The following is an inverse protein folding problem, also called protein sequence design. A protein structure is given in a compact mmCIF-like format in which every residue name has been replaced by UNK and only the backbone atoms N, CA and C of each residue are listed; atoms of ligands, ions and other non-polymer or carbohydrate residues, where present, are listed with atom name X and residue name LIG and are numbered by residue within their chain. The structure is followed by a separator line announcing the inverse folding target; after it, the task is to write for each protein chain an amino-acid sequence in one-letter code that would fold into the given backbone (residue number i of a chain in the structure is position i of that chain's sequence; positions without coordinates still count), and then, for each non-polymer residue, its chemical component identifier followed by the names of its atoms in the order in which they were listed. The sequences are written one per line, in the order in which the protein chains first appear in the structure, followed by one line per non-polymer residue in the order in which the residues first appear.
data_IF_962312540271
#
_entry.id   IF_962312540271
#
_cell.length_a   1.000
_cell.length_b   1.000
_cell.length_c   1.000
_cell.angle_alpha   90.00
_cell.angle_beta   90.00
_cell.angle_gamma   90.00
#
_symmetry.space_group_name_H-M   'P 1'
#
loop_
_entity.id
_entity.type
_entity.pdbx_description
1 polymer ?
#
# COMPACT_ATOMS: atom_id res chain seq x y z
N UNK A 1 -11.89 -18.23 10.90
CA UNK A 1 -11.73 -17.71 11.81
C UNK A 1 -12.33 -16.84 12.28
N UNK A 2 -13.49 -16.76 13.16
CA UNK A 2 -14.33 -15.72 13.68
C UNK A 2 -13.50 -15.02 15.21
N UNK A 3 -13.10 -13.91 15.01
CA UNK A 3 -12.54 -13.35 16.48
C UNK A 3 -13.84 -12.47 16.69
N UNK A 4 -14.32 -13.10 17.26
CA UNK A 4 -15.40 -12.28 18.31
C UNK A 4 -14.90 -11.99 19.51
N UNK A 5 -14.98 -10.30 19.82
CA UNK A 5 -14.61 -9.91 21.05
C UNK A 5 -15.75 -9.01 21.29
N UNK A 6 -16.17 -8.58 22.84
CA UNK A 6 -16.80 -8.34 23.28
C UNK A 6 -17.02 -6.65 23.03
N UNK A 7 -17.15 -5.65 22.80
CA UNK A 7 -16.99 -4.41 23.01
C UNK A 7 -17.45 -4.24 24.52
N UNK A 8 -15.98 -3.38 25.17
CA UNK A 8 -15.98 -2.65 26.65
C UNK A 8 -16.95 -1.79 26.44
N UNK A 9 -17.79 -1.37 27.46
CA UNK A 9 -18.39 -0.01 27.69
C UNK A 9 -17.98 1.31 27.08
N UNK A 10 -18.31 1.87 26.44
CA UNK A 10 -17.71 3.11 25.75
C UNK A 10 -17.20 2.83 24.58
N UNK A 11 -16.44 1.74 24.56
CA UNK A 11 -15.82 1.29 23.32
C UNK A 11 -17.07 1.49 21.42
N UNK A 12 -15.74 2.02 20.87
CA UNK A 12 -16.62 2.04 19.39
C UNK A 12 -16.17 1.28 18.22
N UNK A 13 -16.33 0.25 17.80
CA UNK A 13 -16.36 -0.33 16.92
C UNK A 13 -15.15 0.46 15.88
N UNK A 14 -14.44 0.89 14.71
CA UNK A 14 -13.57 1.57 14.09
C UNK A 14 -13.82 0.39 12.54
N UNK A 15 -13.14 0.89 11.40
CA UNK A 15 -12.88 0.19 10.01
C UNK A 15 -12.41 -0.98 10.54
N UNK A 16 -12.16 -2.24 10.51
CA UNK A 16 -11.62 -3.41 10.28
C UNK A 16 -11.35 -3.88 11.56
N UNK A 17 -10.29 -4.07 12.53
CA UNK A 17 -9.89 -4.53 13.57
C UNK A 17 -9.32 -3.52 15.15
N UNK A 18 -9.77 -2.36 14.51
CA UNK A 18 -9.56 -1.23 15.09
C UNK A 18 -10.81 -0.88 15.82
N UNK A 19 -10.19 -0.30 17.30
CA UNK A 19 -11.55 0.23 18.04
C UNK A 19 -10.85 1.92 18.79
N UNK A 20 -11.91 2.67 19.15
CA UNK A 20 -11.79 3.42 20.18
C UNK A 20 -12.76 3.98 20.92
N UNK A 21 -11.92 4.34 22.12
CA UNK A 21 -12.45 4.79 23.35
C UNK A 21 -12.37 6.42 23.96
N UNK A 22 -13.53 6.88 24.60
CA UNK A 22 -13.30 8.69 24.82
C UNK A 22 -12.68 8.15 26.47
N UNK A 23 -11.83 8.68 26.43
CA UNK A 23 -10.66 8.50 28.32
C UNK A 23 -10.83 10.23 28.32
N UNK A 24 -11.42 10.76 29.42
CA UNK A 24 -11.42 12.41 29.81
C UNK A 24 -11.99 13.55 28.53
N UNK A 25 -12.73 13.06 27.61
CA UNK A 25 -12.73 13.65 26.62
C UNK A 25 -12.49 13.61 25.90
N UNK A 26 -11.21 12.74 25.50
CA UNK A 26 -10.16 12.52 24.83
C UNK A 26 -10.73 11.36 23.89
N UNK A 27 -9.99 10.91 22.67
CA UNK A 27 -10.90 9.97 21.42
C UNK A 27 -9.38 9.10 21.82
N UNK A 28 -9.06 7.64 21.78
CA UNK A 28 -8.00 6.74 22.05
C UNK A 28 -8.17 5.72 21.05
N UNK A 29 -7.72 5.08 20.17
CA UNK A 29 -7.76 4.05 19.16
C UNK A 29 -6.49 2.91 19.32
N UNK A 30 -6.84 1.74 19.53
CA UNK A 30 -5.96 0.72 19.56
C UNK A 30 -6.58 -0.42 18.58
N UNK A 31 -6.03 -1.45 18.70
CA UNK A 31 -6.25 -2.63 17.59
C UNK A 31 -6.91 -3.72 18.95
N UNK A 32 -7.66 -4.58 18.09
CA UNK A 32 -8.65 -5.58 19.12
C UNK A 32 -8.39 -6.27 20.08
N UNK A 33 -6.72 -6.59 19.63
CA UNK A 33 -5.54 -7.43 20.60
C UNK A 33 -5.17 -6.64 21.73
N UNK A 34 -5.07 -4.95 21.40
CA UNK A 34 -4.10 -4.43 22.26
C UNK A 34 -5.23 -4.11 23.62
N UNK A 35 -4.97 -3.95 24.54
CA UNK A 35 -5.13 -3.22 25.82
C UNK A 35 -5.72 -1.79 25.76
N UNK A 36 -6.84 -1.61 26.00
CA UNK A 36 -7.23 -0.04 25.84
C UNK A 36 -6.81 0.84 26.39
N UNK A 37 -5.62 0.93 27.14
CA UNK A 37 -4.68 1.68 28.09
C UNK A 37 -3.83 2.25 27.03
N UNK A 38 -3.86 1.21 26.15
CA UNK A 38 -2.46 1.81 25.24
C UNK A 38 -2.74 2.14 23.79
N UNK A 39 -4.22 2.64 24.08
CA UNK A 39 -4.28 3.58 22.99
C UNK A 39 -3.72 4.58 22.59
N UNK A 40 -3.73 5.13 21.48
CA UNK A 40 -3.09 6.04 20.78
C UNK A 40 -4.09 7.06 20.53
N UNK A 41 -3.42 8.44 21.20
CA UNK A 41 -4.41 9.61 21.01
C UNK A 41 -4.68 10.15 19.57
N UNK A 42 -6.07 10.67 19.50
CA UNK A 42 -6.19 11.05 18.46
C UNK A 42 -5.87 12.72 18.55
N UNK A 43 -4.80 13.17 18.24
CA UNK A 43 -4.14 14.30 18.99
C UNK A 43 -4.56 15.63 17.92
N UNK A 44 -5.32 15.62 17.25
CA UNK A 44 -5.86 16.68 15.98
C UNK A 44 -6.74 17.23 16.48
N UNK A 45 -7.18 18.63 15.92
CA UNK A 45 -8.46 19.34 16.15
C UNK A 45 -9.54 18.60 15.48
N UNK A 46 -11.00 19.31 16.20
CA UNK A 46 -11.67 19.12 15.67
C UNK A 46 -12.09 19.43 13.98
N UNK A 47 -12.69 18.55 12.90
CA UNK A 47 -12.43 19.34 11.40
C UNK A 47 -11.45 18.42 10.84
N UNK A 48 -10.18 18.65 11.49
CA UNK A 48 -8.98 18.22 10.39
C UNK A 48 -9.07 16.87 10.05
N UNK A 49 -9.46 16.02 10.77
CA UNK A 49 -9.72 14.45 9.96
C UNK A 49 -11.32 14.32 9.65
N UNK A 50 -11.35 15.59 8.77
CA UNK A 50 -12.47 15.81 7.98
C UNK A 50 -12.93 15.05 6.60
N UNK A 51 -13.31 13.74 6.18
CA UNK A 51 -13.66 12.84 5.14
C UNK A 51 -12.49 12.30 5.08
N UNK A 52 -11.50 12.20 6.42
CA UNK A 52 -10.58 10.92 6.29
C UNK A 52 -11.01 9.90 7.15
N UNK A 53 -10.52 8.30 6.65
CA UNK A 53 -11.07 7.35 7.50
C UNK A 53 -9.63 6.80 8.05
N UNK A 54 -9.95 6.26 9.31
CA UNK A 54 -8.83 5.13 10.26
C UNK A 54 -9.30 4.18 9.41
N UNK A 55 -7.54 3.48 8.81
CA UNK A 55 -7.77 1.95 8.75
C UNK A 55 -6.27 1.48 8.75
N UNK A 56 -5.41 1.52 9.78
CA UNK A 56 -4.39 1.31 10.49
C UNK A 56 -3.61 1.79 11.70
N UNK A 57 -2.61 0.90 12.37
CA UNK A 57 -2.27 1.19 13.30
C UNK A 57 -0.66 0.80 12.65
N UNK A 58 0.50 2.01 12.78
CA UNK A 58 1.75 1.43 12.78
C UNK A 58 2.56 2.52 13.59
N UNK A 59 3.36 1.36 13.99
CA UNK A 59 4.74 2.13 15.18
C UNK A 59 4.33 3.15 16.19
N UNK A 60 3.08 3.25 16.20
CA UNK A 60 2.30 3.95 17.26
C UNK A 60 1.94 5.14 16.86
N UNK A 61 1.41 4.76 15.24
CA UNK A 61 0.74 5.96 15.00
C UNK A 61 -0.68 5.61 14.06
N UNK A 62 -1.22 6.18 13.86
CA UNK A 62 -2.54 6.50 13.60
C UNK A 62 -2.35 6.33 11.93
N UNK A 63 -3.16 6.02 10.68
CA UNK A 63 -2.87 5.76 9.67
C UNK A 63 -4.21 6.31 8.49
N UNK A 64 -5.07 7.48 8.69
CA UNK A 64 -5.72 7.78 7.95
C UNK A 64 -5.78 7.70 6.30
N UNK A 65 -6.77 7.80 5.92
CA UNK A 65 -7.13 7.51 4.17
C UNK A 65 -7.78 8.83 4.13
N UNK A 66 -7.63 9.75 2.69
CA UNK A 66 -8.12 10.65 2.98
C UNK A 66 -8.70 10.46 1.00
N UNK A 67 -9.84 10.20 0.65
CA UNK A 67 -10.22 10.57 -0.68
C UNK A 67 -10.07 12.21 -1.13
N UNK A 68 -9.09 11.93 -2.66
CA UNK A 68 -8.74 12.90 -3.59
C UNK A 68 -9.28 12.44 -4.60
N UNK A 69 -9.26 13.94 -5.68
CA UNK A 69 -9.73 13.71 -7.00
C UNK A 69 -8.64 14.39 -7.72
N UNK A 70 -7.16 14.80 -7.36
CA UNK A 70 -6.68 15.90 -8.09
C UNK A 70 -5.14 14.92 -7.67
N UNK A 71 -4.54 14.01 -7.73
CA UNK A 71 -3.38 13.50 -7.16
C UNK A 71 -2.79 12.69 -8.29
N UNK A 72 -1.49 12.89 -9.29
CA UNK A 72 -0.65 12.28 -9.92
C UNK A 72 -0.27 11.01 -8.80
N UNK A 73 0.27 11.89 -8.04
CA UNK A 73 1.41 10.76 -6.89
C UNK A 73 0.46 10.55 -5.82
N UNK A 74 1.09 9.81 -4.90
CA UNK A 74 0.29 9.32 -4.14
C UNK A 74 0.88 10.33 -2.52
N UNK A 75 0.03 11.64 -2.00
CA UNK A 75 0.42 12.81 -1.17
C UNK A 75 0.31 11.73 0.17
N UNK A 76 1.21 11.48 1.25
CA UNK A 76 1.69 10.89 2.40
C UNK A 76 2.20 11.71 3.42
N UNK A 77 2.10 12.28 4.61
CA UNK A 77 2.63 13.04 5.06
C UNK A 77 1.75 13.08 6.56
N UNK A 78 2.58 13.31 7.84
CA UNK A 78 2.90 13.83 8.83
C UNK A 78 1.43 14.66 9.30
N UNK A 79 0.03 14.89 10.05
CA UNK A 79 -1.01 15.88 10.37
C UNK A 79 -0.79 15.78 11.74
N UNK A 80 -0.15 15.48 12.58
CA UNK A 80 0.39 15.10 13.45
C UNK A 80 1.69 14.54 14.44
N UNK A 81 2.43 14.11 15.67
CA UNK A 81 3.19 13.10 16.22
C UNK A 81 2.56 11.79 15.66
N UNK A 82 1.15 11.45 16.10
CA UNK A 82 0.75 10.55 16.18
C UNK A 82 0.00 10.20 14.98
N UNK A 83 0.04 10.86 14.09
CA UNK A 83 -0.77 10.30 12.94
C UNK A 83 0.00 10.97 11.27
N UNK A 84 -0.42 9.80 10.32
CA UNK A 84 -0.44 9.85 8.96
C UNK A 84 -1.59 9.71 8.28
N UNK A 85 -1.47 10.37 6.84
CA UNK A 85 -2.41 11.10 6.38
C UNK A 85 -2.00 10.41 4.97
N UNK A 86 -2.63 9.28 4.10
CA UNK A 86 -2.67 8.91 2.92
C UNK A 86 -3.66 9.59 1.69
N UNK A 87 -3.31 10.11 1.39
CA UNK A 87 -3.98 10.57 -0.04
C UNK A 87 -4.40 9.83 -0.92
N UNK A 88 -5.57 9.25 -1.59
CA UNK A 88 -6.39 8.50 -2.29
C UNK A 88 -6.80 8.79 -3.07
N UNK A 89 -6.93 8.22 -4.49
CA UNK A 89 -8.32 8.47 -5.69
C UNK A 89 -9.45 7.32 -4.83
N UNK A 90 -9.01 6.36 -4.37
CA UNK A 90 -9.68 5.43 -3.95
C UNK A 90 -9.72 4.83 -2.54
N UNK A 91 -10.28 3.65 -1.95
CA UNK A 91 -10.25 3.53 -0.24
C UNK A 91 -9.19 2.49 -0.84
N UNK A 92 -7.76 2.36 0.08
CA UNK A 92 -6.84 1.62 -0.52
C UNK A 92 -7.49 0.40 0.76
N UNK A 93 -6.92 -0.72 0.41
CA UNK A 93 -6.41 -2.25 1.42
C UNK A 93 -4.92 -1.32 1.83
N UNK A 94 -5.00 -1.08 3.42
CA UNK A 94 -3.56 -0.71 3.76
C UNK A 94 -2.90 -1.62 4.63
N UNK A 95 -1.75 -2.44 4.36
CA UNK A 95 -0.88 -2.60 5.52
C UNK A 95 0.16 -2.94 5.59
N UNK A 96 0.50 -3.08 7.19
CA UNK A 96 1.71 -2.31 7.75
C UNK A 96 2.09 -3.36 8.66
N UNK A 97 3.66 -3.53 9.08
CA UNK A 97 3.92 -4.05 10.21
C UNK A 97 5.02 -3.47 11.21
N UNK A 98 4.72 -4.04 12.46
CA UNK A 98 5.94 -3.15 13.43
C UNK A 98 7.20 -3.30 13.29
N UNK A 99 7.55 -4.15 12.55
CA UNK A 99 9.22 -4.98 12.39
C UNK A 99 9.41 -3.77 10.66
N UNK A 100 8.69 -3.16 10.22
CA UNK A 100 9.08 -2.56 9.11
C UNK A 100 8.83 -1.25 9.37
N UNK A 101 9.59 -0.05 8.06
CA UNK A 101 9.11 1.27 8.52
C UNK A 101 8.31 1.85 7.38
N UNK A 102 7.95 0.42 6.86
CA UNK A 102 6.93 0.62 5.38
C UNK A 102 5.72 0.09 5.37
N UNK A 103 4.81 1.36 4.70
CA UNK A 103 3.38 1.29 5.17
C UNK A 103 3.07 0.90 3.12
N UNK A 104 2.49 -0.69 3.17
CA UNK A 104 1.94 -0.74 1.65
C UNK A 104 0.17 -0.83 1.24
N UNK A 105 0.06 0.29 0.56
CA UNK A 105 -1.37 0.49 -0.27
C UNK A 105 -1.72 0.25 -0.98
N UNK A 106 -2.34 -1.17 -1.58
CA UNK A 106 -3.28 -1.65 -2.18
C UNK A 106 -4.59 -0.96 -2.75
N UNK A 107 -4.12 -0.56 -4.37
CA UNK A 107 -5.16 0.26 -5.00
C UNK A 107 -5.69 -0.64 -6.03
N UNK A 108 -7.03 -1.14 -6.09
CA UNK A 108 -7.66 -1.92 -6.98
C UNK A 108 -8.82 -0.97 -7.73
N UNK A 109 -8.06 -1.04 -9.40
CA UNK A 109 -9.31 -0.77 -10.13
C UNK A 109 -9.83 -1.40 -11.44
N UNK A 110 -10.33 -1.46 -12.18
CA UNK A 110 -10.92 -2.02 -13.33
C UNK A 110 -9.51 -2.40 -14.02
N UNK A 111 -8.79 -3.82 -13.85
CA UNK A 111 -7.95 -4.20 -14.89
C UNK A 111 -6.82 -4.00 -14.58
N UNK A 112 -6.83 -2.91 -13.24
CA UNK A 112 -4.67 -2.32 -12.89
C UNK A 112 -5.18 -2.46 -11.56
N UNK A 113 -3.79 -2.84 -10.92
CA UNK A 113 -3.75 -3.12 -9.27
C UNK A 113 -2.22 -1.73 -9.13
N UNK A 114 -2.16 -0.92 -8.46
CA UNK A 114 -1.23 -0.34 -8.15
C UNK A 114 -1.16 -0.53 -6.80
N UNK A 115 0.29 -1.12 -6.20
CA UNK A 115 0.35 -0.88 -4.95
C UNK A 115 1.47 -0.17 -4.94
N UNK A 116 1.19 0.72 -3.78
CA UNK A 116 1.68 2.25 -3.23
C UNK A 116 2.93 1.75 -1.97
N UNK A 117 4.07 2.12 -2.10
CA UNK A 117 5.06 1.94 -0.90
C UNK A 117 5.06 2.92 -0.22
N UNK A 118 5.26 3.54 1.56
CA UNK A 118 5.83 4.42 2.06
C UNK A 118 6.55 4.20 3.01
N UNK A 119 7.46 4.86 3.00
CA UNK A 119 8.53 4.73 4.23
C UNK A 119 8.04 5.93 5.03
N UNK A 120 7.94 5.65 6.76
CA UNK A 120 7.83 6.28 7.36
C UNK A 120 8.78 7.44 8.07
N UNK A 121 10.03 6.94 7.82
CA UNK A 121 11.34 7.47 8.12
C UNK A 121 11.62 8.81 7.23
N UNK A 122 11.77 8.56 5.67
CA UNK A 122 12.35 9.54 5.00
C UNK A 122 11.02 10.38 4.27
N UNK A 123 9.17 9.89 4.57
CA UNK A 123 7.86 10.66 4.74
C UNK A 123 7.98 10.60 2.93
N UNK A 124 8.68 9.18 1.80
CA UNK A 124 8.90 9.23 0.76
C UNK A 124 7.65 7.94 0.77
N UNK A 125 7.27 8.16 -0.84
CA UNK A 125 6.16 6.76 -1.43
C UNK A 125 6.40 6.71 -3.00
N UNK A 126 6.26 5.75 -3.15
CA UNK A 126 6.88 5.20 -4.42
C UNK A 126 5.59 4.39 -4.94
N UNK A 127 5.14 3.90 -6.54
CA UNK A 127 3.91 2.77 -6.80
C UNK A 127 4.44 2.59 -8.00
N UNK A 128 3.53 1.04 -7.56
CA UNK A 128 4.03 0.36 -8.93
C UNK A 128 2.55 -0.19 -9.50
N UNK A 129 2.69 -1.37 -10.78
CA UNK A 129 1.84 -1.51 -11.70
C UNK A 129 2.22 -2.80 -11.21
N UNK A 130 1.27 -3.47 -10.46
CA UNK A 130 0.76 -5.13 -10.74
C UNK A 130 0.82 -5.61 -11.88
N UNK A 131 1.20 -6.25 -12.90
CA UNK A 131 0.63 -6.85 -14.00
C UNK A 131 0.13 -8.37 -13.28
N UNK A 132 -0.51 -8.29 -13.76
CA UNK A 132 -1.76 -9.36 -13.65
C UNK A 132 -1.91 -10.24 -15.01
N UNK A 133 -1.57 -11.58 -15.39
CA UNK A 133 -1.57 -12.63 -17.39
C UNK A 133 -2.80 -11.68 -17.90
N UNK A 134 -3.26 -11.15 -19.12
CA UNK A 134 -4.45 -10.18 -19.63
C UNK A 134 -5.26 -10.91 -20.09
N UNK A 135 -5.83 -11.86 -19.39
CA UNK A 135 -6.90 -12.98 -19.62
C UNK A 135 -8.11 -13.23 -18.68
N UNK A 136 -7.83 -12.32 -17.07
CA UNK A 136 -9.02 -12.82 -16.34
C UNK A 136 -9.26 -11.37 -15.37
N UNK A 137 -10.79 -11.33 -15.87
CA UNK A 137 -11.17 -9.97 -14.61
C UNK A 137 -10.91 -10.17 -12.93
N UNK A 138 -9.88 -9.52 -13.07
CA UNK A 138 -9.07 -9.53 -11.45
C UNK A 138 -9.20 -8.30 -10.95
N UNK A 139 -10.19 -9.00 -9.77
CA UNK A 139 -10.59 -7.99 -8.61
C UNK A 139 -9.74 -7.82 -7.68
N UNK A 140 -8.59 -7.31 -6.98
CA UNK A 140 -7.52 -7.31 -5.83
C UNK A 140 -8.61 -7.50 -4.84
N UNK A 141 -8.47 -8.51 -3.12
CA UNK A 141 -9.27 -8.11 -2.20
C UNK A 141 -8.32 -8.84 -1.09
N UNK A 142 -7.22 -6.99 -1.07
CA UNK A 142 -6.77 -7.19 0.29
C UNK A 142 -5.14 -7.68 0.07
N UNK A 143 -3.70 -7.35 0.77
CA UNK A 143 -2.46 -7.58 1.33
C UNK A 143 -2.79 -8.54 2.71
N UNK A 144 -2.39 -9.99 1.89
CA UNK A 144 -2.08 -10.81 3.36
C UNK A 144 -0.96 -10.66 4.53
N UNK A 145 0.16 -10.17 3.77
CA UNK A 145 1.59 -10.29 3.89
C UNK A 145 2.34 -9.54 2.97
N UNK A 146 3.01 -9.71 3.40
CA UNK A 146 4.93 -8.89 2.90
C UNK A 146 5.86 -9.66 3.70
N UNK A 147 6.96 -10.24 2.64
CA UNK A 147 7.68 -11.54 3.49
C UNK A 147 8.89 -11.44 2.80
N UNK A 148 9.91 -11.21 2.75
CA UNK A 148 11.44 -11.54 2.02
C UNK A 148 11.20 -10.86 0.64
N UNK A 149 10.80 -9.61 0.41
CA UNK A 149 10.65 -8.46 -0.30
C UNK A 149 9.76 -9.59 -1.57
N UNK A 150 8.68 -10.06 -1.13
CA UNK A 150 7.55 -11.04 -1.59
C UNK A 150 5.98 -10.30 -1.35
N UNK A 151 5.07 -9.58 -1.51
CA UNK A 151 3.77 -9.40 -1.12
C UNK A 151 2.41 -10.57 -2.10
N UNK A 152 2.08 -11.01 -0.74
CA UNK A 152 0.48 -11.77 -0.93
C UNK A 152 -0.41 -11.07 -0.71
N UNK A 153 -1.21 -11.53 -1.97
CA UNK A 153 -2.35 -10.60 -2.06
C UNK A 153 -3.26 -12.26 -1.97
N UNK A 154 -4.63 -11.13 -1.64
CA UNK A 154 -6.01 -12.48 -1.41
C UNK A 154 -6.73 -11.28 -2.77
N UNK A 155 -6.86 -12.46 -3.87
CA UNK A 155 -7.60 -11.92 -5.09
C UNK A 155 -8.79 -12.66 -5.79
N UNK A 156 -9.71 -11.96 -6.49
CA UNK A 156 -10.95 -11.97 -6.73
C UNK A 156 -10.67 -12.48 -8.55
N UNK A 157 -10.77 -13.97 -9.05
CA UNK A 157 -10.79 -14.49 -10.16
C UNK A 157 -12.16 -15.11 -10.68
N UNK A 158 -12.82 -14.32 -11.86
CA UNK A 158 -14.18 -15.10 -11.93
C UNK A 158 -15.01 -15.23 -10.98
N UNK A 159 -15.08 -14.59 -9.83
CA UNK A 159 -15.59 -14.49 -9.01
C UNK A 159 -15.68 -15.44 -7.32
N UNK A 160 -13.89 -16.30 -7.62
CA UNK A 160 -13.40 -17.15 -7.15
C UNK A 160 -12.25 -16.29 -6.18
N UNK A 161 -11.57 -16.86 -5.01
CA UNK A 161 -10.53 -16.00 -4.52
C UNK A 161 -9.39 -17.32 -4.75
N UNK A 162 -8.64 -16.45 -5.03
CA UNK A 162 -7.10 -17.25 -5.00
C UNK A 162 -6.00 -16.48 -4.32
N UNK A 163 -4.80 -17.21 -3.58
CA UNK A 163 -3.67 -16.64 -3.35
C UNK A 163 -2.67 -15.98 -4.37
N UNK A 164 -2.32 -15.04 -4.40
CA UNK A 164 -1.22 -14.76 -5.27
C UNK A 164 -0.13 -13.59 -4.37
N UNK A 165 0.85 -13.88 -5.20
CA UNK A 165 2.34 -14.00 -5.12
C UNK A 165 3.29 -12.82 -5.95
N UNK A 166 3.69 -11.86 -5.85
CA UNK A 166 4.39 -11.35 -6.40
C UNK A 166 5.50 -10.25 -5.89
N UNK A 167 6.60 -10.57 -6.44
CA UNK A 167 8.05 -9.65 -5.81
C UNK A 167 7.09 -8.27 -6.13
N UNK A 168 7.67 -7.63 -4.60
CA UNK A 168 7.38 -6.48 -4.25
C UNK A 168 9.06 -5.59 -3.89
N UNK A 169 9.17 -4.60 -4.67
CA UNK A 169 10.19 -3.86 -4.60
C UNK A 169 10.74 -3.68 -3.52
N UNK A 170 11.62 -3.76 -2.96
CA UNK A 170 12.89 -3.43 -1.58
C UNK A 170 13.00 -1.97 -1.98
N UNK A 171 12.80 -1.42 -0.53
CA UNK A 171 12.93 0.20 -0.52
C UNK A 171 14.53 0.36 -1.00
N UNK A 172 15.58 -0.28 -0.25
CA UNK A 172 17.08 -0.17 -0.97
C UNK A 172 17.03 -0.66 -2.13
N UNK A 173 15.86 -1.33 -3.21
CA UNK A 173 16.31 -1.47 -4.74
C UNK A 173 15.75 -0.03 -5.18
N UNK A 174 15.00 0.47 -4.54
CA UNK A 174 14.46 1.56 -5.47
C UNK A 174 15.59 2.58 -5.25
N UNK A 175 16.35 2.83 -4.62
CA UNK A 175 17.56 4.31 -4.34
C UNK A 175 18.67 3.76 -5.26
N UNK A 176 18.80 2.17 -5.54
CA UNK A 176 20.11 1.54 -6.63
C UNK A 176 19.81 2.01 -7.87
N UNK A 177 18.39 2.32 -8.47
CA UNK A 177 18.08 2.26 -9.89
C UNK A 177 17.82 4.08 -10.27
N UNK A 178 17.99 4.35 -9.16
CA UNK A 178 18.35 6.14 -9.47
C UNK A 178 20.04 6.30 -9.54
N UNK A 179 20.75 5.26 -9.59
CA UNK A 179 22.13 5.78 -9.52
C UNK A 179 22.82 4.79 -10.97
N UNK A 180 21.73 4.69 -12.10
CA UNK A 180 22.08 4.39 -13.39
C UNK A 180 21.73 5.69 -14.18
N UNK A 181 22.85 6.73 -13.66
CA UNK A 181 22.55 7.40 -14.74
C UNK A 181 22.57 7.63 -16.20
N UNK A 182 21.58 7.87 -16.80
CA UNK A 182 21.28 8.07 -18.36
C UNK A 182 22.66 8.30 -18.73
N UNK A 183 23.04 7.07 -19.53
CA UNK A 183 23.79 7.00 -20.25
C UNK A 183 23.35 7.71 -21.64
N UNK A 184 23.44 9.32 -21.47
CA UNK A 184 23.53 10.53 -22.35
C UNK A 184 23.92 9.88 -24.27
N UNK A 185 22.67 10.95 -24.66
CA UNK A 185 22.82 10.68 -26.05
C UNK A 185 24.55 11.06 -26.74
N UNK A 186 24.91 10.49 -27.15
CA UNK A 186 26.10 10.63 -27.65
C UNK A 186 26.73 9.15 -28.18
N UNK A 187 26.50 8.53 -29.28
CA UNK A 187 27.35 7.69 -30.25
C UNK A 187 26.32 7.33 -31.26
N UNK A 188 25.63 8.02 -31.67
CA UNK A 188 25.73 7.53 -33.60
C UNK A 188 25.89 8.49 -34.53
N UNK A 189 27.10 8.11 -34.19
CA UNK A 189 28.40 8.00 -35.65
C UNK A 189 29.37 6.89 -35.70
N UNK A 190 28.56 6.52 -37.10
CA UNK A 190 29.50 5.78 -37.86
C UNK A 190 29.46 4.31 -37.52
N UNK A 191 28.76 3.41 -38.23
CA UNK A 191 29.22 2.05 -39.04
C UNK A 191 28.01 1.99 -39.98
N UNK A 192 28.37 1.97 -41.24
CA UNK A 192 27.96 1.09 -42.38
C UNK A 192 28.65 -0.37 -41.99
N UNK A 193 28.00 -1.27 -42.21
CA UNK A 193 28.46 -2.60 -42.57
C UNK A 193 27.64 -3.99 -42.04
N UNK A 194 27.09 -4.07 -43.16
CA UNK A 194 27.06 -5.33 -43.67
C UNK A 194 25.52 -6.76 -42.40
N UNK A 195 24.59 -6.93 -43.17
CA UNK A 195 24.33 -8.32 -43.00
C UNK A 195 23.87 -8.87 -42.15
N UNK A 196 22.64 -9.70 -41.64
CA UNK A 196 22.05 -11.42 -41.82
C UNK A 196 20.90 -11.04 -41.40
N UNK A 197 19.68 -11.43 -42.35
CA UNK A 197 18.55 -11.92 -42.22
C UNK A 197 18.64 -13.23 -41.69
N UNK A 198 17.88 -13.53 -40.36
CA UNK A 198 17.94 -14.72 -39.68
C UNK A 198 16.54 -15.31 -39.74
N UNK A 199 16.53 -16.24 -40.82
CA UNK A 199 15.19 -17.37 -40.65
C UNK A 199 14.73 -18.04 -39.93
N UNK A 200 13.35 -18.09 -39.14
CA UNK A 200 12.77 -18.83 -37.98
C UNK A 200 11.98 -20.19 -39.30
N UNK A 201 12.59 -21.08 -38.81
CA UNK A 201 12.14 -22.41 -39.77
C UNK A 201 11.09 -22.86 -38.46
N UNK A 202 9.76 -23.04 -38.92
CA UNK A 202 9.02 -23.82 -38.96
C UNK A 202 9.15 -25.00 -38.17
N UNK A 203 8.84 -26.21 -37.35
CA UNK A 203 9.08 -27.97 -37.32
C UNK A 203 7.66 -27.94 -36.84
N UNK A 204 7.19 -28.47 -37.53
CA UNK A 204 5.93 -29.51 -37.47
C UNK A 204 6.21 -30.85 -36.95
N UNK A 205 5.88 -31.64 -36.31
CA UNK A 205 5.21 -32.86 -36.33
C UNK A 205 3.97 -32.87 -35.29
#
# INVERSE_FOLDING_TARGET
MHFVRYLDQGETHEDRMLFSRLINGHKFVYQACDDPKDGIEVDVKEGELEGCCLRAIHRRKLIYVKRSTVFSTLPFFSLSPNIYVVMTLYGPHVYSTDDSPLIYCLMASFNTIKLSVLNTVNMQGESFHLIFGKEKKISCNFIVGVHNGKISLRTKVDDEFYPFTANCPMWEDLHELEGIESATEEETENLDGDNEEMKIEEMEE
#
